data_IF_856478215687
#
_entry.id   IF_856478215687
#
_cell.length_a   1.000
_cell.length_b   1.000
_cell.length_c   1.000
_cell.angle_alpha   90.00
_cell.angle_beta   90.00
_cell.angle_gamma   90.00
#
_symmetry.space_group_name_H-M   'P 1'
#
loop_
_entity.id
_entity.type
_entity.pdbx_description
1 polymer ?
#
# COMPACT_ATOMS: atom_id res chain seq x y z
N UNK A 1 -0.38 -26.43 0.59
CA UNK A 1 -0.68 -25.02 1.10
C UNK A 1 -0.95 -24.82 -0.73
N UNK A 2 -2.33 -24.23 -1.50
CA UNK A 2 -2.16 -23.56 -2.23
C UNK A 2 -1.42 -22.13 -2.18
N UNK A 3 -0.65 -22.30 -3.11
CA UNK A 3 0.40 -20.60 -3.42
C UNK A 3 -0.70 -19.34 -3.77
N UNK A 4 -0.83 -18.37 -3.21
CA UNK A 4 -1.42 -17.23 -3.27
C UNK A 4 -1.25 -16.81 -4.58
N UNK A 5 -2.33 -16.36 -5.07
CA UNK A 5 -2.50 -16.06 -6.80
C UNK A 5 -1.79 -14.48 -6.60
N UNK A 6 -1.49 -13.71 -5.85
CA UNK A 6 -1.01 -12.64 -5.42
C UNK A 6 0.62 -12.46 -5.47
N UNK A 7 1.36 -11.89 -6.23
CA UNK A 7 2.86 -11.73 -6.98
C UNK A 7 3.06 -10.36 -6.18
N UNK A 8 2.20 -9.88 -4.62
CA UNK A 8 2.86 -8.54 -3.91
C UNK A 8 2.47 -8.84 -2.60
N UNK A 9 3.44 -8.55 -1.56
CA UNK A 9 3.54 -9.31 -0.14
C UNK A 9 4.31 -8.29 0.57
N UNK A 10 3.17 -7.69 1.54
CA UNK A 10 3.10 -6.32 2.33
C UNK A 10 4.08 -6.73 3.76
N UNK A 11 5.05 -6.06 4.53
CA UNK A 11 5.38 -6.75 5.99
C UNK A 11 5.20 -5.23 6.55
N UNK A 12 4.17 -4.91 7.74
CA UNK A 12 4.54 -3.97 8.74
C UNK A 12 4.37 -4.59 9.94
N UNK A 13 5.77 -3.69 10.54
CA UNK A 13 5.88 -4.36 12.23
C UNK A 13 5.76 -5.31 12.30
N UNK A 14 6.66 -6.16 11.18
CA UNK A 14 6.70 -7.82 11.41
C UNK A 14 5.44 -8.71 10.68
N UNK A 15 3.82 -7.72 10.66
CA UNK A 15 2.95 -8.38 10.48
C UNK A 15 3.02 -8.59 8.74
N UNK A 16 3.03 -10.00 8.18
CA UNK A 16 3.26 -10.27 6.83
C UNK A 16 1.93 -10.75 6.24
N UNK A 17 1.54 -10.50 4.95
CA UNK A 17 0.58 -10.22 4.38
C UNK A 17 0.18 -10.63 2.72
N UNK A 18 -0.20 -11.00 1.67
CA UNK A 18 0.07 -10.82 0.22
C UNK A 18 -1.32 -9.52 0.19
N UNK A 19 -1.10 -8.96 -0.89
CA UNK A 19 -1.88 -7.52 -1.25
C UNK A 19 -2.48 -8.16 -2.83
N UNK A 20 -3.90 -8.02 -2.86
CA UNK A 20 -4.09 -7.83 -4.04
C UNK A 20 -3.36 -6.81 -5.40
N UNK A 21 -3.53 -5.54 -4.61
CA UNK A 21 -2.57 -5.03 -5.71
C UNK A 21 -1.71 -4.36 -3.99
N UNK A 22 -0.35 -3.76 -4.63
CA UNK A 22 0.20 -2.45 -4.21
C UNK A 22 0.85 -1.88 -5.60
N UNK A 23 0.87 -0.37 -5.01
CA UNK A 23 1.39 0.35 -6.11
C UNK A 23 2.55 1.89 -5.18
N UNK A 24 3.43 1.71 -5.75
CA UNK A 24 4.72 2.60 -4.97
C UNK A 24 4.95 3.51 -6.24
N UNK A 25 4.61 4.90 -5.21
CA UNK A 25 4.77 6.13 -6.38
C UNK A 25 5.73 7.01 -6.17
N UNK A 26 6.36 7.97 -6.65
CA UNK A 26 7.32 8.67 -6.56
C UNK A 26 7.49 9.75 -7.49
N UNK A 27 7.20 11.19 -7.16
CA UNK A 27 7.66 12.20 -7.26
C UNK A 27 8.05 13.54 -6.57
N UNK A 28 8.78 14.54 -7.95
CA UNK A 28 9.04 15.70 -7.53
C UNK A 28 7.96 17.01 -7.87
N UNK A 29 7.95 17.72 -6.71
CA UNK A 29 7.05 18.79 -7.20
C UNK A 29 7.62 19.81 -8.14
N UNK A 30 6.74 20.19 -8.93
CA UNK A 30 6.98 21.42 -9.85
C UNK A 30 6.81 22.79 -8.90
N UNK A 31 7.53 23.98 -9.24
CA UNK A 31 6.95 25.32 -9.20
C UNK A 31 6.05 25.82 -10.49
N UNK A 32 5.87 26.96 -10.25
CA UNK A 32 4.78 27.56 -11.04
C UNK A 32 5.12 27.96 -12.31
N UNK A 33 6.91 27.93 -12.62
CA UNK A 33 7.23 27.48 -13.60
C UNK A 33 7.13 26.11 -14.18
N UNK A 34 6.87 25.72 -13.88
CA UNK A 34 6.54 24.06 -14.37
C UNK A 34 8.39 23.45 -14.14
N UNK A 35 9.39 23.95 -13.52
CA UNK A 35 10.55 23.61 -12.96
C UNK A 35 10.26 23.05 -12.15
N UNK A 36 11.27 21.74 -12.21
CA UNK A 36 11.36 20.81 -10.82
C UNK A 36 12.20 21.99 -9.21
N UNK A 37 10.94 21.41 -8.05
CA UNK A 37 11.53 22.40 -7.01
C UNK A 37 12.62 21.25 -6.39
N UNK A 38 13.42 21.97 -6.30
CA UNK A 38 14.66 21.18 -5.87
C UNK A 38 14.39 20.71 -4.53
N UNK A 39 14.93 19.27 -4.15
CA UNK A 39 15.16 18.32 -2.57
C UNK A 39 13.65 18.22 -2.16
N UNK A 40 12.56 18.11 -3.49
CA UNK A 40 11.04 18.39 -3.06
C UNK A 40 11.27 16.34 -3.48
N UNK A 41 10.20 15.85 -2.59
CA UNK A 41 9.81 14.31 -2.85
C UNK A 41 8.77 13.88 -2.45
N UNK A 42 7.57 13.92 -3.26
CA UNK A 42 5.99 12.90 -2.93
C UNK A 42 5.93 11.51 -3.04
N UNK A 43 5.57 10.84 -2.23
CA UNK A 43 5.78 9.25 -1.97
C UNK A 43 3.73 9.18 -1.78
N UNK A 44 3.05 7.84 -2.85
CA UNK A 44 2.06 7.74 -2.91
C UNK A 44 1.99 5.72 -2.55
N UNK A 45 2.27 5.14 -1.39
CA UNK A 45 1.99 3.59 -1.30
C UNK A 45 0.79 3.18 -1.05
N UNK A 46 0.23 2.53 -2.02
CA UNK A 46 -1.39 2.01 -1.60
C UNK A 46 -1.31 0.64 -1.88
N UNK A 47 -1.83 0.21 -0.49
CA UNK A 47 -1.60 -1.57 -0.53
C UNK A 47 -3.39 -1.80 -0.70
N UNK A 48 -3.79 -2.84 -1.16
CA UNK A 48 -5.30 -3.10 -1.37
C UNK A 48 -5.04 -4.58 -0.97
N UNK A 49 -5.72 -5.67 0.17
CA UNK A 49 -5.69 -6.28 0.35
C UNK A 49 -7.58 -7.22 0.51
N UNK A 50 -7.31 -8.35 0.06
CA UNK A 50 -8.81 -9.41 0.59
C UNK A 50 -9.05 -9.26 2.03
N UNK A 51 -10.25 -8.93 2.30
CA UNK A 51 -10.79 -9.00 3.82
C UNK A 51 -10.99 -10.57 4.30
N UNK A 52 -11.83 -10.74 2.72
CA UNK A 52 -12.45 -12.41 3.09
C UNK A 52 -11.47 -13.53 3.50
N UNK A 53 -10.29 -13.09 2.58
CA UNK A 53 -8.92 -14.08 3.29
C UNK A 53 -8.34 -14.63 4.71
N UNK A 54 -9.21 -14.39 5.65
CA UNK A 54 -8.87 -14.67 7.15
C UNK A 54 -7.58 -15.33 7.37
N UNK A 55 -7.40 -16.02 6.45
CA UNK A 55 -5.82 -16.69 7.11
C UNK A 55 -4.79 -16.10 6.41
N UNK A 56 -4.85 -14.89 5.46
CA UNK A 56 -3.66 -14.25 4.66
C UNK A 56 -3.92 -13.02 5.75
N UNK A 57 -5.11 -12.14 5.80
CA UNK A 57 -5.67 -11.00 6.32
C UNK A 57 -6.25 -11.40 7.96
N UNK A 58 -5.54 -11.78 9.17
CA UNK A 58 -6.74 -12.39 10.09
C UNK A 58 -7.04 -11.40 10.96
N UNK A 59 -8.25 -11.05 11.23
CA UNK A 59 -8.88 -9.54 12.22
C UNK A 59 -7.69 -8.84 12.96
N UNK A 60 -7.18 -9.49 13.83
CA UNK A 60 -6.01 -9.50 14.69
C UNK A 60 -5.11 -8.28 13.95
N UNK A 61 -4.55 -8.85 12.62
CA UNK A 61 -3.68 -7.75 12.08
C UNK A 61 -4.65 -6.26 11.34
N UNK A 62 -5.97 -6.42 10.83
CA UNK A 62 -6.81 -5.60 10.90
C UNK A 62 -6.91 -4.76 11.70
N UNK A 63 -7.39 -5.06 12.78
CA UNK A 63 -6.97 -4.13 14.03
C UNK A 63 -5.92 -3.39 14.25
N UNK A 64 -4.42 -4.44 14.18
CA UNK A 64 -3.36 -3.64 14.09
C UNK A 64 -2.97 -2.18 13.08
N UNK A 65 -3.61 -2.41 11.79
CA UNK A 65 -3.07 -1.66 11.25
C UNK A 65 -4.31 -0.54 11.71
N UNK A 66 -5.63 -0.70 12.15
CA UNK A 66 -6.51 0.14 12.88
C UNK A 66 -5.82 0.92 13.70
N UNK A 67 -4.94 0.36 14.64
CA UNK A 67 -4.39 0.99 15.82
C UNK A 67 -3.25 2.44 15.46
N UNK A 68 -2.53 1.52 14.08
CA UNK A 68 -1.56 2.57 13.84
C UNK A 68 -1.93 3.42 13.07
N UNK A 69 -3.28 3.50 12.36
CA UNK A 69 -3.71 4.87 11.94
C UNK A 69 -4.16 5.27 12.78
N UNK A 70 -4.62 5.12 13.66
CA UNK A 70 -5.83 5.99 14.31
C UNK A 70 -4.66 6.50 15.58
N UNK A 71 -4.37 8.14 15.42
CA UNK A 71 -3.71 8.31 16.22
C UNK A 71 -2.03 8.56 16.29
N UNK A 72 -1.61 8.80 14.77
CA UNK A 72 -0.18 8.97 14.59
C UNK A 72 0.56 9.51 15.54
N UNK A 73 1.35 8.62 16.13
CA UNK A 73 2.17 9.36 16.94
C UNK A 73 3.56 8.43 16.57
N UNK A 74 5.21 8.96 17.35
CA UNK A 74 6.11 8.48 16.72
C UNK A 74 6.38 6.87 16.94
N UNK A 75 5.74 6.71 18.45
CA UNK A 75 5.79 4.85 18.19
C UNK A 75 5.26 4.40 17.34
N UNK A 76 4.17 5.19 16.37
CA UNK A 76 3.84 4.21 15.45
C UNK A 76 4.21 4.32 14.05
N UNK A 77 5.62 5.18 13.90
CA UNK A 77 6.74 4.59 12.88
C UNK A 77 7.46 3.27 13.02
N UNK A 78 7.07 2.46 12.18
CA UNK A 78 7.53 1.24 12.11
C UNK A 78 8.10 0.34 10.88
N UNK A 79 9.04 -0.33 10.71
CA UNK A 79 9.25 -1.31 9.54
C UNK A 79 8.53 -1.56 8.77
N UNK A 80 8.78 -1.46 7.45
CA UNK A 80 7.91 -1.50 6.29
C UNK A 80 8.52 -2.10 5.65
N UNK A 81 7.82 -3.22 4.57
CA UNK A 81 8.62 -4.01 2.98
C UNK A 81 7.46 -3.98 2.04
N UNK A 82 7.69 -3.95 1.12
CA UNK A 82 6.98 -4.32 0.27
C UNK A 82 7.63 -5.10 -1.23
N UNK A 83 7.39 -6.67 -1.13
CA UNK A 83 7.76 -7.15 -1.73
C UNK A 83 7.08 -7.54 -3.77
N UNK A 84 7.42 -7.50 -4.39
CA UNK A 84 7.15 -7.26 -6.15
C UNK A 84 7.84 -9.20 -5.86
N UNK A 85 7.03 -9.90 -7.01
CA UNK A 85 7.29 -11.64 -6.85
C UNK A 85 7.14 -11.70 -8.22
N UNK A 86 8.35 -12.38 -8.95
CA UNK A 86 8.15 -12.71 -10.37
C UNK A 86 6.98 -14.05 -10.70
N UNK A 87 6.98 -14.87 -10.03
CA UNK A 87 5.60 -15.58 -9.67
C UNK A 87 4.87 -16.22 -8.64
N UNK A 88 4.33 -17.05 -8.32
CA UNK A 88 3.78 -17.48 -7.79
C UNK A 88 4.14 -18.74 -6.26
N UNK A 89 5.69 -18.62 -6.36
CA UNK A 89 6.35 -19.42 -5.87
C UNK A 89 6.80 -18.35 -4.29
N UNK A 90 6.91 -17.57 -4.88
CA UNK A 90 7.09 -16.50 -3.78
C UNK A 90 8.70 -16.58 -3.38
N UNK A 91 9.65 -16.95 -4.05
CA UNK A 91 10.87 -16.89 -4.02
C UNK A 91 12.17 -16.03 -4.78
N UNK A 92 11.41 -15.53 -6.03
CA UNK A 92 11.64 -14.66 -6.88
C UNK A 92 11.52 -13.17 -6.56
N UNK A 93 12.34 -12.20 -6.06
CA UNK A 93 11.62 -10.71 -6.32
C UNK A 93 11.97 -10.19 -7.25
N UNK A 94 10.88 -9.71 -7.71
CA UNK A 94 11.43 -8.38 -8.79
C UNK A 94 12.07 -7.24 -8.48
N UNK A 95 11.67 -6.77 -7.24
CA UNK A 95 11.80 -5.42 -6.38
C UNK A 95 11.60 -5.94 -4.76
N UNK A 96 12.02 -4.89 -4.52
CA UNK A 96 11.50 -4.60 -3.12
C UNK A 96 11.71 -3.35 -2.49
N UNK A 97 10.96 -2.77 -1.52
CA UNK A 97 11.13 -1.90 -1.06
C UNK A 97 10.95 -1.51 0.65
N UNK A 98 12.00 -1.10 1.00
CA UNK A 98 12.10 -1.58 2.50
C UNK A 98 11.88 0.04 3.18
N UNK A 99 11.50 0.52 4.06
CA UNK A 99 11.93 1.85 4.82
C UNK A 99 10.61 1.80 6.13
N UNK A 100 10.95 2.93 6.80
CA UNK A 100 10.30 3.12 7.97
C UNK A 100 9.30 4.45 7.71
N UNK A 101 8.02 4.31 8.33
CA UNK A 101 6.77 4.64 7.82
C UNK A 101 5.36 4.10 8.72
N UNK A 102 4.63 5.10 8.46
CA UNK A 102 3.31 4.94 9.05
C UNK A 102 2.07 4.68 7.80
N UNK A 103 1.00 4.22 9.00
CA UNK A 103 -0.49 3.82 8.02
C UNK A 103 -1.00 5.28 8.19
N UNK A 104 -0.89 5.88 7.26
CA UNK A 104 -1.77 7.29 6.96
C UNK A 104 -3.24 7.24 6.77
N UNK A 105 -3.73 6.19 6.13
CA UNK A 105 -4.73 5.95 5.90
C UNK A 105 -5.70 4.51 5.81
N UNK A 106 -6.05 4.04 6.76
CA UNK A 106 -7.40 2.46 6.76
C UNK A 106 -8.41 2.80 6.45
N UNK A 107 -8.72 1.95 5.48
CA UNK A 107 -10.39 2.04 4.64
C UNK A 107 -10.84 0.62 5.04
N UNK A 108 -11.83 0.38 5.32
CA UNK A 108 -12.44 -0.85 4.43
C UNK A 108 -13.38 -0.70 3.34
N UNK A 109 -13.82 -1.34 2.12
CA UNK A 109 -14.62 -0.97 1.46
C UNK A 109 -15.55 -1.97 0.69
N UNK A 110 -16.71 -1.52 0.78
CA UNK A 110 -17.69 -2.91 0.01
C UNK A 110 -17.94 -1.85 -1.09
N UNK A 111 -17.32 -1.88 -2.59
CA UNK A 111 -17.02 -1.65 -3.27
C UNK A 111 -18.34 -2.14 -4.24
N UNK A 112 -19.47 -1.57 -4.77
CA UNK A 112 -20.85 -1.54 -5.65
C UNK A 112 -20.18 -2.93 -6.69
N UNK A 113 -21.22 -3.35 -6.88
CA UNK A 113 -20.82 -4.78 -8.01
C UNK A 113 -20.72 -4.13 -9.59
N UNK A 114 -20.05 -4.41 -10.28
CA UNK A 114 -20.01 -3.65 -11.79
C UNK A 114 -21.13 -3.99 -12.27
N UNK A 115 -21.40 -2.52 -12.48
CA UNK A 115 -22.83 -2.45 -13.78
C UNK A 115 -23.98 -1.73 -12.75
N UNK A 116 -23.90 -1.31 -11.34
CA UNK A 116 -24.76 -0.45 -10.66
C UNK A 116 -23.98 1.09 -10.84
N UNK A 117 -22.96 1.19 -11.59
CA UNK A 117 -22.29 2.83 -11.47
C UNK A 117 -22.81 3.36 -12.81
N UNK A 118 -23.93 4.70 -12.61
CA UNK A 118 -23.83 5.53 -13.73
C UNK A 118 -22.66 5.50 -13.79
N UNK A 119 -22.03 5.35 -15.29
CA UNK A 119 -20.64 5.96 -15.73
C UNK A 119 -20.16 7.01 -16.13
N UNK A 120 -20.89 7.92 -15.51
CA UNK A 120 -20.03 8.99 -14.95
C UNK A 120 -19.42 9.35 -13.82
N UNK A 121 -19.39 8.63 -12.31
CA UNK A 121 -18.42 8.64 -11.22
C UNK A 121 -17.50 7.90 -10.92
N UNK A 122 -16.94 7.20 -12.45
CA UNK A 122 -15.10 6.72 -12.03
C UNK A 122 -14.51 7.32 -11.60
N UNK A 123 -14.04 7.68 -10.48
CA UNK A 123 -12.63 8.13 -10.44
C UNK A 123 -11.36 7.25 -10.87
N UNK A 124 -11.29 7.55 -12.07
CA UNK A 124 -9.68 6.95 -12.20
C UNK A 124 -9.17 6.27 -11.69
N UNK A 125 -8.48 7.82 -10.96
CA UNK A 125 -7.35 7.70 -9.88
C UNK A 125 -8.01 7.03 -8.62
N UNK A 126 -9.08 6.46 -8.39
CA UNK A 126 -9.19 5.12 -7.06
C UNK A 126 -8.80 4.24 -7.74
N UNK A 127 -7.72 3.53 -6.96
CA UNK A 127 -8.24 1.90 -7.34
C UNK A 127 -8.71 1.15 -6.80
N UNK A 128 -9.48 1.75 -5.89
CA UNK A 128 -10.95 0.45 -5.48
C UNK A 128 -12.00 0.53 -6.41
N UNK A 129 -11.90 1.64 -7.36
CA UNK A 129 -12.85 1.33 -8.53
C UNK A 129 -12.11 -0.09 -9.60
N UNK A 130 -11.33 -0.21 -9.29
CA UNK A 130 -10.35 -1.04 -10.54
C UNK A 130 -10.80 -2.78 -9.77
N UNK A 131 -11.12 -2.64 -8.88
CA UNK A 131 -11.47 -3.95 -8.14
C UNK A 131 -13.03 -3.89 -7.90
N UNK A 132 -14.14 -3.44 -7.89
CA UNK A 132 -15.02 -3.35 -7.74
C UNK A 132 -15.82 -4.89 -7.58
N UNK A 133 -14.89 -5.90 -8.29
CA UNK A 133 -15.39 -7.53 -8.39
C UNK A 133 -15.04 -7.97 -7.05
N UNK A 134 -14.25 -7.54 -6.32
CA UNK A 134 -13.48 -7.83 -5.01
C UNK A 134 -14.88 -7.62 -3.96
N UNK A 135 -15.24 -8.06 -2.99
CA UNK A 135 -16.10 -8.22 -1.46
C UNK A 135 -15.63 -7.62 -0.90
N UNK A 136 -15.63 -6.63 -0.10
CA UNK A 136 -15.12 -6.40 1.08
C UNK A 136 -13.50 -6.09 0.89
N UNK A 137 -12.80 -4.78 0.56
CA UNK A 137 -11.66 -4.35 0.18
C UNK A 137 -10.76 -3.48 1.66
N UNK A 138 -9.83 -4.15 1.86
CA UNK A 138 -9.14 -3.47 3.20
C UNK A 138 -7.97 -2.68 2.02
N UNK A 139 -7.93 -1.15 2.54
CA UNK A 139 -6.99 -0.48 1.80
C UNK A 139 -6.10 0.23 2.39
N UNK A 140 -5.03 0.36 2.57
CA UNK A 140 -4.16 0.88 3.23
C UNK A 140 -3.10 2.19 2.52
N UNK A 141 -3.28 3.37 2.81
CA UNK A 141 -2.03 4.31 1.97
C UNK A 141 -0.97 4.01 3.47
N UNK A 142 0.70 4.00 2.95
CA UNK A 142 1.86 3.61 4.23
C UNK A 142 2.67 5.31 3.61
N UNK A 143 3.10 5.94 4.55
CA UNK A 143 3.95 6.65 4.32
C UNK A 143 5.12 6.77 4.44
N UNK A 144 6.39 6.90 3.99
CA UNK A 144 7.62 6.74 4.16
C UNK A 144 8.02 7.80 5.21
N UNK A 145 8.89 7.88 6.86
CA UNK A 145 9.23 8.61 7.31
C UNK A 145 10.01 9.29 6.39
N UNK A 146 10.52 9.91 5.96
CA UNK A 146 11.44 10.76 5.01
C UNK A 146 11.84 11.96 6.45
N UNK A 147 13.32 11.65 6.74
CA UNK A 147 13.88 12.74 7.22
C UNK A 147 14.51 13.91 6.04
N UNK A 148 14.38 14.73 6.53
CA UNK A 148 14.64 16.08 5.43
C UNK A 148 16.35 16.02 5.52
N UNK A 149 17.13 15.56 5.94
CA UNK A 149 18.44 15.19 5.00
C UNK A 149 18.67 13.93 4.36
N UNK A 150 17.35 12.59 4.95
CA UNK A 150 17.82 11.33 4.12
C UNK A 150 16.81 10.84 3.07
N UNK A 151 16.83 11.35 1.60
CA UNK A 151 16.47 10.71 1.21
C UNK A 151 16.06 9.38 0.60
N UNK A 152 17.62 8.76 1.64
CA UNK A 152 18.13 7.50 1.08
C UNK A 152 17.72 6.32 2.21
N UNK A 153 16.24 6.81 2.77
CA UNK A 153 15.46 5.98 3.82
C UNK A 153 14.64 5.05 3.24
N UNK A 154 14.55 5.07 1.73
CA UNK A 154 13.94 4.12 1.34
C UNK A 154 14.43 3.18 0.54
N UNK A 155 15.01 2.04 0.23
CA UNK A 155 15.91 1.11 -0.01
C UNK A 155 15.56 0.34 -1.07
N UNK A 156 15.63 0.50 -2.01
CA UNK A 156 15.26 -0.25 -3.77
C UNK A 156 15.80 -1.74 -3.76
N UNK A 157 15.51 -3.19 -3.60
CA UNK A 157 16.53 -4.04 -4.08
C UNK A 157 16.06 -4.97 -4.86
N UNK A 158 16.78 -5.42 -5.47
CA UNK A 158 16.10 -6.85 -5.94
C UNK A 158 17.07 -8.43 -5.23
#
# INVERSE_FOLDING_TARGET
MAASPYRCTITIDGTKFDAVAASVRFHSNKDRAGMPQMGSLSTTIRVIADMHDDKNVPFSAIKKFFDMANVVTRDKIKDMKIEYWKDDSHQDALCSYAFKGWVSRFETANPHPVGAYDGNALDHNDPTDAYSTLNHMLVLDLEPALNQENFKDIKLSN
#
